data_IF_396421583269
#
_entry.id   IF_396421583269
#
_cell.length_a   1.000
_cell.length_b   1.000
_cell.length_c   1.000
_cell.angle_alpha   90.00
_cell.angle_beta   90.00
_cell.angle_gamma   90.00
#
_symmetry.space_group_name_H-M   'P 1'
#
loop_
_entity.id
_entity.type
_entity.pdbx_description
1 polymer ?
#
# COMPACT_ATOMS: atom_id res chain seq x y z
N UNK A 1 -11.27 -5.31 5.56
CA UNK A 1 -10.88 -7.16 5.92
C UNK A 1 -11.58 -7.03 6.88
N UNK A 2 -12.12 -9.21 7.13
CA UNK A 2 -12.69 -9.03 8.24
C UNK A 2 -12.29 -8.90 9.18
N UNK A 3 -13.05 -8.58 10.46
CA UNK A 3 -12.04 -8.40 11.93
C UNK A 3 -11.84 -9.66 12.63
N UNK A 4 -10.65 -9.53 12.65
CA UNK A 4 -9.75 -10.62 13.79
C UNK A 4 -10.61 -11.20 15.21
N UNK A 5 -11.58 -10.50 15.63
CA UNK A 5 -11.71 -10.42 17.11
C UNK A 5 -12.22 -11.68 17.00
N UNK A 6 -13.42 -12.10 15.91
CA UNK A 6 -14.12 -13.56 15.87
C UNK A 6 -13.11 -14.51 16.03
N UNK A 7 -12.48 -14.90 14.89
CA UNK A 7 -11.61 -15.88 15.02
C UNK A 7 -10.41 -16.23 16.17
N UNK A 8 -10.48 -14.98 16.86
CA UNK A 8 -8.97 -15.19 17.58
C UNK A 8 -10.00 -15.59 18.79
N UNK A 9 -10.84 -15.18 19.16
CA UNK A 9 -11.47 -15.46 20.37
C UNK A 9 -12.34 -17.28 20.31
N UNK A 10 -12.34 -17.84 19.09
CA UNK A 10 -12.77 -19.23 18.91
C UNK A 10 -11.59 -19.66 18.84
N UNK A 11 -10.15 -19.31 18.35
CA UNK A 11 -9.33 -20.31 18.40
C UNK A 11 -8.30 -19.83 19.95
N UNK A 12 -8.76 -18.76 20.62
CA UNK A 12 -8.26 -19.48 22.09
C UNK A 12 -9.13 -19.92 22.95
N UNK A 13 -10.71 -19.91 22.62
CA UNK A 13 -11.45 -20.75 23.14
C UNK A 13 -11.02 -22.19 22.88
N UNK A 14 -11.08 -22.78 21.69
CA UNK A 14 -10.38 -24.18 21.29
C UNK A 14 -8.93 -24.67 21.85
N UNK A 15 -8.05 -23.43 22.15
CA UNK A 15 -6.66 -23.87 23.11
C UNK A 15 -7.37 -24.33 24.07
N UNK A 16 -8.16 -23.29 25.12
CA UNK A 16 -8.67 -23.97 26.35
C UNK A 16 -8.90 -24.85 26.57
N UNK A 17 -9.47 -25.40 25.15
CA UNK A 17 -10.63 -26.52 25.65
C UNK A 17 -9.71 -27.64 24.87
N UNK A 18 -8.33 -27.40 24.41
CA UNK A 18 -7.57 -28.58 23.92
C UNK A 18 -6.81 -28.90 25.27
N UNK A 19 -6.37 -27.53 26.05
CA UNK A 19 -5.35 -28.09 27.03
C UNK A 19 -5.94 -28.35 28.59
N UNK A 20 -7.16 -28.45 28.57
CA UNK A 20 -8.09 -28.96 29.49
C UNK A 20 -8.08 -31.01 30.06
N UNK A 21 -7.04 -30.85 31.08
CA UNK A 21 -6.68 -32.11 31.48
C UNK A 21 -7.53 -33.17 31.41
N UNK A 22 -8.90 -32.53 31.44
CA UNK A 22 -10.00 -34.14 31.76
C UNK A 22 -10.24 -33.98 30.30
N UNK A 23 -10.23 -33.75 28.87
CA UNK A 23 -10.17 -34.23 27.85
C UNK A 23 -9.99 -35.64 27.49
N UNK A 24 -11.04 -36.00 26.53
CA UNK A 24 -10.03 -37.08 25.94
C UNK A 24 -9.07 -37.38 24.41
N UNK A 25 -8.40 -37.63 24.55
CA UNK A 25 -7.45 -37.85 23.29
C UNK A 25 -8.47 -37.60 21.68
N UNK A 26 -9.88 -37.84 21.66
CA UNK A 26 -10.79 -37.52 21.10
C UNK A 26 -11.18 -36.38 20.51
N UNK A 27 -11.16 -36.06 21.84
CA UNK A 27 -11.87 -34.14 21.94
C UNK A 27 -10.54 -33.61 21.47
N UNK A 28 -9.53 -33.96 22.16
CA UNK A 28 -7.96 -33.04 21.86
C UNK A 28 -8.47 -32.40 20.19
N UNK A 29 -8.13 -33.62 19.71
CA UNK A 29 -7.79 -33.89 18.15
C UNK A 29 -9.10 -33.50 17.33
N UNK A 30 -10.15 -33.38 17.87
CA UNK A 30 -11.38 -32.64 17.67
C UNK A 30 -11.66 -31.60 17.25
N UNK A 31 -10.35 -30.56 18.48
CA UNK A 31 -10.64 -28.95 18.60
C UNK A 31 -9.34 -28.32 17.89
N UNK A 32 -8.36 -29.42 18.01
CA UNK A 32 -7.26 -29.13 16.68
C UNK A 32 -7.90 -29.18 15.46
N UNK A 33 -8.28 -30.32 14.54
CA UNK A 33 -9.51 -30.02 13.49
C UNK A 33 -10.38 -28.82 13.38
N UNK A 34 -11.12 -28.59 14.29
CA UNK A 34 -12.19 -27.39 14.79
C UNK A 34 -11.32 -26.17 14.42
N UNK A 35 -9.68 -25.98 14.90
CA UNK A 35 -9.08 -24.54 14.92
C UNK A 35 -8.95 -24.49 13.44
N UNK A 36 -8.15 -25.59 12.91
CA UNK A 36 -7.85 -25.56 11.37
C UNK A 36 -9.11 -25.06 10.52
N UNK A 37 -10.05 -25.66 10.54
CA UNK A 37 -11.14 -25.84 9.66
C UNK A 37 -11.50 -24.14 9.57
N UNK A 38 -11.75 -23.48 10.96
CA UNK A 38 -12.31 -22.07 11.32
C UNK A 38 -11.10 -21.20 10.72
N UNK A 39 -9.75 -21.27 10.82
CA UNK A 39 -8.63 -20.75 9.82
C UNK A 39 -8.86 -20.38 8.54
N UNK A 40 -8.84 -22.13 8.10
CA UNK A 40 -9.30 -21.69 6.47
C UNK A 40 -10.37 -21.10 5.95
N UNK A 41 -11.55 -21.13 6.99
CA UNK A 41 -12.76 -20.56 6.66
C UNK A 41 -12.53 -19.18 6.43
N UNK A 42 -11.93 -18.49 7.68
CA UNK A 42 -11.76 -16.97 7.70
C UNK A 42 -10.95 -16.71 6.60
N UNK A 43 -9.81 -16.98 5.97
CA UNK A 43 -8.86 -17.04 4.83
C UNK A 43 -10.06 -16.59 3.56
N UNK A 44 -10.59 -17.52 3.34
CA UNK A 44 -11.71 -17.59 2.37
C UNK A 44 -12.25 -16.78 2.42
N UNK A 45 -13.25 -16.27 3.49
CA UNK A 45 -13.89 -15.04 3.75
C UNK A 45 -13.03 -13.38 3.72
N UNK A 46 -11.49 -13.56 4.01
CA UNK A 46 -10.90 -12.72 3.97
C UNK A 46 -10.49 -12.02 2.69
N UNK A 47 -9.84 -13.19 1.90
CA UNK A 47 -9.54 -13.06 0.70
C UNK A 47 -10.89 -12.25 -0.19
N UNK A 48 -11.86 -13.19 -0.59
CA UNK A 48 -13.20 -12.40 -0.84
C UNK A 48 -13.61 -10.83 -0.92
N UNK A 49 -13.44 -10.68 0.42
CA UNK A 49 -13.92 -9.40 1.10
C UNK A 49 -12.69 -8.30 0.59
N UNK A 50 -11.40 -9.07 0.93
CA UNK A 50 -10.30 -8.39 -0.68
C UNK A 50 -10.58 -7.90 -1.67
N UNK A 51 -11.23 -8.54 -2.35
CA UNK A 51 -11.77 -8.26 -3.77
C UNK A 51 -12.74 -7.93 -4.02
N UNK A 52 -13.68 -8.66 -3.16
CA UNK A 52 -15.27 -6.82 -3.27
C UNK A 52 -14.80 -5.64 -2.77
N UNK A 53 -13.64 -5.15 -2.21
CA UNK A 53 -13.46 -3.79 -1.59
C UNK A 53 -13.00 -3.39 -3.16
N UNK A 54 -11.82 -4.39 -3.57
CA UNK A 54 -11.10 -3.59 -4.92
C UNK A 54 -12.39 -3.60 -6.05
N UNK A 55 -13.11 -4.46 -5.98
CA UNK A 55 -14.01 -4.32 -7.14
C UNK A 55 -15.35 -3.75 -6.93
N UNK A 56 -15.28 -3.21 -5.71
CA UNK A 56 -16.44 -2.03 -5.65
C UNK A 56 -16.00 -0.89 -5.69
N UNK A 57 -14.76 -0.10 -5.62
CA UNK A 57 -13.93 0.65 -6.05
C UNK A 57 -13.28 1.10 -7.32
N UNK A 58 -13.16 -0.03 -8.25
CA UNK A 58 -12.87 -0.64 -10.16
C UNK A 58 -14.07 -0.45 -10.43
N UNK A 59 -15.03 -1.22 -10.24
CA UNK A 59 -16.29 -1.29 -11.26
C UNK A 59 -17.61 -0.29 -11.15
N UNK A 60 -17.78 0.54 -11.80
CA UNK A 60 -19.09 1.21 -11.85
C UNK A 60 -20.28 0.72 -12.14
N UNK A 61 -20.21 -0.57 -13.02
CA UNK A 61 -21.27 -1.21 -13.47
C UNK A 61 -22.05 -1.55 -12.31
N UNK A 62 -23.51 -2.30 -12.29
CA UNK A 62 -23.96 -2.77 -11.07
C UNK A 62 -24.20 -3.89 -11.86
N UNK A 63 -24.02 -4.41 -12.95
CA UNK A 63 -23.72 -5.49 -13.63
C UNK A 63 -22.95 -6.29 -13.36
N UNK A 64 -21.24 -5.16 -13.77
CA UNK A 64 -20.41 -6.14 -13.24
C UNK A 64 -19.98 -6.21 -11.85
N UNK A 65 -20.80 -5.76 -10.92
CA UNK A 65 -20.32 -5.62 -9.46
C UNK A 65 -21.13 -7.35 -8.99
N UNK A 66 -22.05 -7.20 -9.55
CA UNK A 66 -23.32 -8.79 -9.59
C UNK A 66 -22.01 -9.89 -10.50
N UNK A 67 -21.27 -9.89 -11.43
CA UNK A 67 -21.13 -10.52 -11.72
C UNK A 67 -19.70 -10.87 -11.38
N UNK A 68 -19.01 -10.28 -10.54
CA UNK A 68 -18.20 -10.31 -9.82
C UNK A 68 -18.72 -11.07 -8.07
N UNK A 69 -19.91 -10.49 -7.61
CA UNK A 69 -20.07 -11.40 -6.75
C UNK A 69 -20.37 -12.70 -6.91
N UNK A 70 -21.00 -13.26 -7.72
CA UNK A 70 -20.87 -14.17 -8.15
C UNK A 70 -19.65 -15.71 -8.46
N UNK A 71 -18.98 -14.65 -9.00
CA UNK A 71 -17.97 -15.21 -9.21
C UNK A 71 -16.63 -15.95 -7.76
N UNK A 72 -17.04 -14.64 -7.35
CA UNK A 72 -16.20 -14.71 -5.88
C UNK A 72 -16.98 -15.79 -5.01
N UNK A 73 -18.29 -15.90 -4.97
CA UNK A 73 -19.31 -16.64 -4.10
C UNK A 73 -19.01 -17.66 -4.94
N UNK A 74 -18.73 -18.42 -5.59
CA UNK A 74 -18.32 -20.33 -6.43
C UNK A 74 -16.62 -20.48 -6.77
N UNK A 75 -15.92 -19.42 -5.56
CA UNK A 75 -14.85 -20.12 -5.64
C UNK A 75 -14.43 -20.30 -4.49
N UNK A 76 -14.64 -21.72 -4.05
CA UNK A 76 -14.59 -22.38 -2.50
C UNK A 76 -12.76 -22.43 -2.54
N UNK A 77 -12.11 -21.49 -1.91
CA UNK A 77 -10.67 -21.79 -2.07
C UNK A 77 -9.84 -20.42 -1.27
N UNK A 78 -9.36 -21.22 -0.18
CA UNK A 78 -8.42 -19.99 0.32
C UNK A 78 -6.32 -20.01 0.12
N UNK A 79 -6.53 -20.95 -1.10
CA UNK A 79 -5.08 -20.32 -2.15
C UNK A 79 -4.98 -19.63 -2.87
N UNK A 80 -3.53 -19.12 -2.82
CA UNK A 80 -3.14 -17.89 -3.54
C UNK A 80 -3.48 -17.78 -4.72
N UNK A 81 -3.42 -18.85 -5.49
CA UNK A 81 -3.53 -18.64 -7.22
C UNK A 81 -4.99 -18.68 -7.60
N UNK A 82 -6.29 -18.84 -6.89
CA UNK A 82 -7.04 -18.35 -7.10
C UNK A 82 -7.78 -17.26 -6.90
N UNK A 83 -7.36 -16.81 -5.34
CA UNK A 83 -7.11 -15.64 -5.37
C UNK A 83 -6.42 -14.14 -6.06
N UNK A 84 -5.30 -14.65 -5.99
CA UNK A 84 -4.87 -14.00 -7.52
C UNK A 84 -5.74 -13.84 -8.50
N UNK A 85 -6.07 -15.09 -9.08
CA UNK A 85 -7.06 -14.79 -10.26
C UNK A 85 -8.37 -14.14 -9.99
N UNK A 86 -9.04 -14.01 -9.27
CA UNK A 86 -9.67 -12.99 -8.89
C UNK A 86 -9.29 -11.29 -8.73
N UNK A 87 -8.07 -11.09 -8.14
CA UNK A 87 -7.27 -10.14 -8.34
C UNK A 87 -7.35 -9.43 -9.77
N UNK A 88 -6.60 -10.16 -10.27
CA UNK A 88 -5.99 -9.87 -11.84
C UNK A 88 -7.62 -9.42 -12.82
N UNK A 89 -8.68 -9.79 -12.39
CA UNK A 89 -10.10 -9.69 -13.27
C UNK A 89 -10.11 -8.31 -12.40
N UNK A 90 -9.99 -8.08 -11.41
CA UNK A 90 -10.43 -6.75 -10.93
C UNK A 90 -9.90 -5.66 -11.30
N UNK A 91 -8.68 -5.40 -10.88
CA UNK A 91 -7.40 -4.72 -11.17
C UNK A 91 -6.45 -4.50 -12.01
N UNK A 92 -6.67 -5.42 -12.94
CA UNK A 92 -5.72 -6.15 -13.71
C UNK A 92 -4.21 -6.79 -13.66
N UNK A 93 -3.57 -7.52 -14.86
CA UNK A 93 -2.67 -7.88 -14.51
C UNK A 93 -1.61 -7.65 -14.11
N UNK A 94 -0.87 -6.27 -14.98
CA UNK A 94 -0.19 -5.33 -14.79
C UNK A 94 -0.06 -4.69 -13.47
N UNK A 95 -1.04 -4.44 -12.84
CA UNK A 95 -1.40 -3.78 -11.43
C UNK A 95 -0.87 -4.46 -10.31
N UNK A 96 -1.43 -5.91 -10.73
CA UNK A 96 -1.21 -6.70 -9.64
C UNK A 96 0.56 -7.45 -9.60
N UNK A 97 0.98 -7.38 -10.85
CA UNK A 97 2.34 -7.79 -10.84
C UNK A 97 3.60 -6.76 -9.45
N UNK A 98 2.85 -5.29 -10.32
CA UNK A 98 3.79 -4.19 -9.49
C UNK A 98 3.56 -4.59 -7.98
N UNK A 99 2.39 -4.62 -7.85
CA UNK A 99 2.18 -4.93 -5.66
C UNK A 99 3.04 -6.75 -5.36
N UNK A 100 3.00 -7.16 -6.29
CA UNK A 100 3.28 -8.44 -5.91
C UNK A 100 4.95 -8.33 -6.02
N UNK A 101 5.41 -7.63 -6.96
CA UNK A 101 6.89 -7.22 -7.03
C UNK A 101 7.36 -6.49 -5.81
N UNK A 102 6.90 -5.58 -5.69
CA UNK A 102 6.87 -4.81 -4.11
C UNK A 102 7.16 -5.32 -2.73
N UNK A 103 5.58 -5.96 -2.47
CA UNK A 103 5.63 -6.60 -1.31
C UNK A 103 7.34 -7.90 -1.37
N UNK A 104 6.89 -8.51 -2.81
CA UNK A 104 8.45 -9.73 -3.13
C UNK A 104 10.03 -8.74 -2.76
N UNK A 105 9.99 -7.78 -2.73
CA UNK A 105 11.52 -6.88 -2.09
C UNK A 105 11.31 -7.76 -0.38
N UNK A 106 10.41 -7.59 -0.01
CA UNK A 106 10.45 -8.12 2.02
C UNK A 106 9.65 -9.92 1.70
N UNK A 107 9.84 -10.43 1.09
CA UNK A 107 9.61 -11.59 0.65
C UNK A 107 8.08 -12.18 1.05
N UNK A 108 7.36 -11.51 1.13
CA UNK A 108 5.85 -11.50 1.77
C UNK A 108 5.23 -12.17 0.87
N UNK A 109 4.80 -11.85 -0.34
CA UNK A 109 4.39 -13.15 -1.23
C UNK A 109 5.01 -14.46 -0.92
N UNK A 110 5.88 -14.67 -1.16
CA UNK A 110 6.08 -16.15 -0.72
C UNK A 110 6.08 -17.03 0.47
N UNK A 111 5.87 -15.65 1.49
CA UNK A 111 5.78 -16.21 3.35
C UNK A 111 4.58 -16.53 3.24
N UNK A 112 3.72 -15.54 2.29
CA UNK A 112 2.41 -15.79 2.33
C UNK A 112 1.69 -17.15 1.47
N UNK A 113 2.32 -17.67 0.46
CA UNK A 113 2.25 -18.74 -0.28
C UNK A 113 2.52 -20.09 0.34
N UNK A 114 3.51 -20.01 1.72
CA UNK A 114 4.17 -21.00 2.29
C UNK A 114 3.02 -21.31 3.20
N UNK A 115 2.58 -20.20 3.92
CA UNK A 115 1.74 -20.47 5.12
C UNK A 115 0.29 -20.75 4.40
N UNK A 116 -0.13 -20.41 3.43
CA UNK A 116 -1.52 -21.02 2.68
C UNK A 116 -0.87 -22.28 2.33
N UNK A 117 -0.18 -22.75 1.52
CA UNK A 117 0.14 -23.94 1.48
C UNK A 117 0.62 -25.48 2.43
N UNK A 118 0.96 -24.85 3.37
CA UNK A 118 1.76 -25.68 4.71
C UNK A 118 -0.19 -25.44 5.49
N UNK A 119 -0.99 -24.66 5.15
CA UNK A 119 -2.38 -25.15 5.73
C UNK A 119 -3.34 -25.90 4.97
N UNK A 120 -3.11 -25.73 3.70
CA UNK A 120 -3.72 -26.66 2.56
C UNK A 120 -3.11 -28.18 2.76
N UNK A 121 -1.80 -28.19 3.03
CA UNK A 121 -1.25 -29.85 3.54
C UNK A 121 -2.31 -30.28 4.65
N UNK A 122 -2.43 -29.28 5.85
CA UNK A 122 -3.02 -29.67 6.99
C UNK A 122 -3.95 -29.95 7.35
N UNK A 123 -4.99 -29.08 6.26
CA UNK A 123 -6.24 -29.47 5.97
C UNK A 123 -6.63 -30.83 5.34
N UNK A 124 -6.02 -30.95 4.25
CA UNK A 124 -6.61 -32.27 3.33
C UNK A 124 -5.72 -33.46 4.35
N UNK A 125 -4.65 -33.53 5.74
CA UNK A 125 -4.47 -34.37 6.42
C UNK A 125 -5.36 -34.78 7.34
N UNK A 126 -6.39 -33.38 7.70
CA UNK A 126 -7.59 -33.53 8.67
C UNK A 126 -8.78 -33.90 7.83
N UNK A 127 -8.92 -34.13 6.60
CA UNK A 127 -10.08 -34.45 5.69
C UNK A 127 -10.30 -35.33 5.31
N UNK A 128 -9.07 -36.33 5.71
CA UNK A 128 -9.11 -37.57 5.21
C UNK A 128 -8.98 -38.37 5.94
N UNK A 129 -10.71 -38.64 6.49
CA UNK A 129 -11.05 -39.09 7.82
C UNK A 129 -11.32 -40.82 8.50
N UNK A 130 -10.86 -41.25 7.88
CA UNK A 130 -10.45 -43.14 7.93
C UNK A 130 -9.63 -44.05 7.55
N UNK A 131 -8.99 -44.24 8.38
CA UNK A 131 -8.22 -45.04 8.51
C UNK A 131 -8.14 -45.81 9.91
N UNK A 132 -8.72 -46.82 9.69
CA UNK A 132 -9.15 -47.53 11.63
C UNK A 132 -8.03 -47.82 11.79
N UNK A 133 -7.97 -47.08 12.85
CA UNK A 133 -6.99 -47.93 13.95
C UNK A 133 -4.91 -46.76 14.33
N UNK A 134 -5.51 -45.49 13.04
CA UNK A 134 -4.84 -44.86 13.37
C UNK A 134 -5.08 -43.47 14.34
N UNK A 135 -4.69 -43.09 15.13
CA UNK A 135 -4.61 -41.64 16.62
C UNK A 135 -3.49 -40.78 15.40
N UNK A 136 -4.26 -40.01 14.27
CA UNK A 136 -3.48 -39.05 13.93
C UNK A 136 -3.45 -37.67 14.65
N UNK A 137 -2.34 -37.16 15.58
CA UNK A 137 -1.99 -36.01 16.17
C UNK A 137 -1.75 -35.07 14.90
N UNK A 138 -2.70 -33.95 15.42
CA UNK A 138 -2.98 -32.48 14.54
C UNK A 138 -1.89 -31.25 15.92
N UNK A 139 -1.78 -30.53 15.08
CA UNK A 139 -0.81 -29.51 15.73
C UNK A 139 -2.21 -28.80 16.70
N UNK A 140 -1.63 -28.15 18.05
CA UNK A 140 -2.27 -27.98 18.86
C UNK A 140 -3.08 -26.35 17.98
N UNK A 141 -4.23 -26.29 18.51
CA UNK A 141 -4.46 -24.87 18.00
C UNK A 141 -3.70 -23.74 18.17
N UNK A 142 -3.16 -23.94 19.70
CA UNK A 142 -1.96 -22.84 19.87
C UNK A 142 -1.55 -22.57 18.82
N UNK A 143 -0.54 -23.36 17.61
CA UNK A 143 0.13 -23.26 16.35
C UNK A 143 -1.05 -22.70 15.40
N UNK A 144 -1.86 -23.02 15.25
CA UNK A 144 -3.05 -22.43 14.44
C UNK A 144 -2.85 -20.96 14.20
N UNK A 145 -3.52 -20.59 16.38
CA UNK A 145 -3.28 -19.11 16.20
C UNK A 145 -1.95 -18.59 15.33
N UNK A 146 -0.88 -18.78 16.01
CA UNK A 146 0.21 -18.43 15.25
C UNK A 146 0.39 -18.32 13.54
N UNK A 147 0.10 -19.15 13.00
CA UNK A 147 -0.34 -19.64 11.69
C UNK A 147 -1.52 -18.37 11.35
N UNK A 148 -2.06 -17.92 11.91
CA UNK A 148 -3.58 -17.27 11.71
C UNK A 148 -2.57 -15.59 11.95
N UNK A 149 -1.80 -15.35 13.11
CA UNK A 149 -1.10 -13.62 13.35
C UNK A 149 -0.61 -13.44 12.03
N UNK A 150 0.49 -14.46 11.82
CA UNK A 150 1.08 -14.57 10.09
C UNK A 150 0.69 -14.38 8.67
N UNK A 151 -0.85 -15.22 8.79
CA UNK A 151 -1.33 -14.86 7.30
C UNK A 151 -1.70 -13.41 7.84
N UNK A 152 -2.61 -13.16 8.72
CA UNK A 152 -3.64 -11.71 8.84
C UNK A 152 -2.40 -10.40 8.67
N UNK A 153 -1.33 -10.49 9.25
CA UNK A 153 -0.15 -9.58 9.17
C UNK A 153 0.42 -9.44 7.49
N UNK A 154 0.47 -10.30 6.71
CA UNK A 154 0.53 -10.81 5.42
C UNK A 154 -0.40 -10.26 4.32
N UNK A 155 -1.66 -10.76 4.76
CA UNK A 155 -2.86 -10.01 3.82
C UNK A 155 -3.23 -8.69 4.36
N UNK A 156 -3.03 -8.02 5.47
CA UNK A 156 -3.20 -6.54 6.14
C UNK A 156 -1.96 -6.02 5.04
N UNK A 157 -0.78 -6.26 5.28
CA UNK A 157 -0.07 -5.42 4.36
C UNK A 157 -0.10 -5.89 3.19
N UNK A 158 -1.08 -6.87 2.04
CA UNK A 158 -0.98 -7.12 0.66
C UNK A 158 -2.61 -6.12 0.12
N UNK A 159 -3.54 -6.19 0.95
CA UNK A 159 -4.75 -5.53 1.12
C UNK A 159 -4.26 -3.63 1.44
N UNK A 160 -3.65 -3.30 2.03
CA UNK A 160 -2.75 -2.25 2.07
C UNK A 160 -1.70 -1.69 1.12
N UNK A 161 -1.33 -2.12 0.47
CA UNK A 161 -0.56 -2.07 -1.11
C UNK A 161 -1.67 -1.87 -2.18
N UNK A 162 -3.06 -2.77 -2.22
CA UNK A 162 -4.26 -2.81 -2.92
C UNK A 162 -4.67 -1.74 -3.16
N UNK A 163 -5.25 -0.74 -1.63
CA UNK A 163 -5.91 0.19 -1.07
C UNK A 163 -4.55 1.50 -2.00
N UNK A 164 -3.16 1.28 -1.51
CA UNK A 164 -2.86 2.48 -1.82
C UNK A 164 -2.65 2.69 -3.15
N UNK A 165 -2.82 1.91 -4.46
CA UNK A 165 -2.94 1.44 -5.83
C UNK A 165 -4.21 2.12 -6.00
N UNK A 166 -4.77 2.18 -5.68
CA UNK A 166 -6.76 2.61 -6.09
C UNK A 166 -6.57 3.73 -5.32
N UNK A 167 -6.40 4.65 -4.02
CA UNK A 167 -6.75 5.57 -3.82
C UNK A 167 -5.91 6.77 -4.10
N UNK A 168 -6.07 8.19 -3.54
CA UNK A 168 -5.26 9.15 -3.70
C UNK A 168 -4.46 9.04 -2.16
N UNK A 169 -2.85 8.93 -2.72
CA UNK A 169 -2.14 8.62 -1.32
C UNK A 169 -1.40 10.13 -0.90
N UNK A 170 -1.62 10.95 0.69
CA UNK A 170 -1.19 11.81 1.68
C UNK A 170 0.18 11.75 1.54
N UNK A 171 1.25 12.36 1.26
CA UNK A 171 2.93 12.33 1.22
C UNK A 171 2.78 13.91 1.93
N UNK A 172 3.48 13.01 3.26
CA UNK A 172 4.25 14.17 4.09
C UNK A 172 5.51 13.85 4.59
N UNK A 173 6.42 14.96 4.83
CA UNK A 173 7.75 14.67 5.26
C UNK A 173 7.72 16.27 6.11
N UNK A 174 8.93 16.09 6.94
CA UNK A 174 9.18 17.02 8.19
C UNK A 174 10.78 17.36 7.15
N UNK A 175 11.29 17.29 6.04
CA UNK A 175 12.17 17.79 5.16
C UNK A 175 11.70 18.57 3.99
N UNK A 176 10.46 19.39 4.70
CA UNK A 176 9.53 20.30 3.41
C UNK A 176 8.45 21.00 4.14
N UNK A 177 8.93 22.28 4.34
CA UNK A 177 7.58 23.20 5.13
C UNK A 177 6.05 22.45 4.73
N UNK A 178 6.06 22.75 6.74
CA UNK A 178 4.17 22.41 6.57
C UNK A 178 3.13 23.02 5.53
N UNK A 179 2.31 22.21 5.30
CA UNK A 179 0.99 23.45 4.56
C UNK A 179 0.44 24.28 5.78
N UNK A 180 0.34 25.65 5.14
CA UNK A 180 -0.07 26.45 5.93
C UNK A 180 -1.69 26.79 5.82
N UNK A 181 -2.17 26.33 5.07
CA UNK A 181 -3.38 25.86 4.39
C UNK A 181 -3.89 25.07 4.36
N UNK A 182 -5.04 24.77 3.69
CA UNK A 182 -6.29 23.73 3.43
C UNK A 182 -5.26 22.77 2.20
N UNK A 183 -4.07 22.34 1.64
CA UNK A 183 -3.52 21.16 1.01
C UNK A 183 -2.38 20.79 1.46
N UNK A 184 -2.26 19.83 1.28
CA UNK A 184 -1.39 18.98 0.99
C UNK A 184 0.29 19.21 0.29
N UNK A 185 1.25 18.61 1.19
CA UNK A 185 2.42 18.95 0.24
C UNK A 185 2.51 18.10 -0.84
N UNK A 186 2.25 16.80 -1.20
CA UNK A 186 1.87 16.24 -2.40
C UNK A 186 0.97 15.02 -2.10
N UNK A 187 0.16 14.72 -3.36
CA UNK A 187 -1.12 13.42 -3.91
C UNK A 187 -0.32 12.52 -4.84
N UNK A 188 -0.02 11.72 -4.10
CA UNK A 188 0.01 10.07 -5.28
C UNK A 188 -1.07 9.47 -5.90
N UNK A 189 -1.55 10.13 -6.74
CA UNK A 189 -2.68 9.82 -7.79
C UNK A 189 -2.74 8.50 -7.86
N UNK A 190 -4.34 7.78 -7.71
CA UNK A 190 -3.93 6.47 -8.54
C UNK A 190 -3.52 6.16 -9.81
N UNK A 191 -2.36 5.37 -10.02
CA UNK A 191 -1.11 5.44 -11.08
C UNK A 191 0.09 5.88 -10.67
N UNK A 192 0.55 6.43 -11.90
CA UNK A 192 1.74 6.39 -11.73
C UNK A 192 2.10 8.09 -11.05
N UNK A 193 1.54 8.73 -10.80
CA UNK A 193 1.51 10.36 -10.74
C UNK A 193 1.45 10.92 -9.71
N UNK A 194 2.60 11.60 -9.19
CA UNK A 194 2.65 12.47 -7.86
C UNK A 194 2.42 13.88 -8.38
N UNK A 195 1.61 14.60 -7.99
CA UNK A 195 1.84 16.15 -7.93
C UNK A 195 1.95 16.97 -6.47
N UNK A 196 2.98 17.58 -6.72
CA UNK A 196 3.27 18.18 -5.14
C UNK A 196 3.08 19.75 -5.60
N UNK A 197 2.59 20.06 -4.68
CA UNK A 197 1.74 21.32 -4.33
C UNK A 197 3.48 22.43 -4.69
N UNK A 198 3.22 23.66 -4.57
CA UNK A 198 3.73 24.68 -5.28
C UNK A 198 4.68 24.81 -3.85
N UNK A 199 6.07 24.82 -4.17
CA UNK A 199 6.85 25.02 -3.03
C UNK A 199 7.70 26.44 -2.85
N UNK A 200 7.65 26.93 -2.12
CA UNK A 200 8.26 28.09 -1.78
C UNK A 200 9.50 28.29 -0.88
N UNK A 201 10.38 29.32 -0.83
CA UNK A 201 11.41 29.28 0.06
C UNK A 201 11.60 29.67 1.29
N UNK A 202 10.83 28.82 1.70
CA UNK A 202 10.98 28.36 3.43
C UNK A 202 11.53 27.31 3.96
N UNK A 203 12.32 27.84 4.86
CA UNK A 203 13.11 26.24 5.64
C UNK A 203 12.28 25.89 6.48
N UNK A 204 12.21 24.13 6.29
CA UNK A 204 11.64 23.06 6.92
C UNK A 204 11.67 23.51 8.31
N UNK A 205 12.35 23.59 8.95
CA UNK A 205 12.55 23.55 10.08
C UNK A 205 11.76 25.14 11.13
N UNK A 206 12.74 26.19 10.71
CA UNK A 206 12.09 27.08 11.01
C UNK A 206 10.48 28.21 10.68
N UNK A 207 10.26 27.59 9.16
CA UNK A 207 9.27 28.06 8.64
C UNK A 207 9.30 29.65 8.29
N UNK A 208 10.45 30.06 8.34
CA UNK A 208 11.30 31.34 7.73
C UNK A 208 11.55 31.65 5.97
N UNK A 209 11.28 32.60 5.60
CA UNK A 209 12.11 32.65 4.31
C UNK A 209 13.15 33.19 4.61
N UNK A 210 14.58 31.93 3.62
CA UNK A 210 15.88 31.62 3.91
C UNK A 210 16.82 32.94 3.36
N UNK A 211 16.18 33.70 2.39
CA UNK A 211 16.65 34.91 1.78
C UNK A 211 16.42 35.70 1.21
N UNK A 212 16.47 36.96 0.68
CA UNK A 212 15.90 37.73 -0.89
C UNK A 212 17.11 37.79 -1.87
N UNK A 213 17.61 36.95 -1.86
CA UNK A 213 17.97 36.70 -3.33
C UNK A 213 17.26 35.46 -4.01
N UNK A 214 17.20 35.66 -5.28
CA UNK A 214 16.52 34.60 -6.11
C UNK A 214 17.27 33.24 -6.38
N UNK A 215 19.10 33.32 -6.29
CA UNK A 215 19.52 32.11 -6.19
C UNK A 215 19.48 31.35 -5.03
N UNK A 216 19.76 31.77 -3.77
CA UNK A 216 19.47 31.28 -2.73
C UNK A 216 17.91 30.78 -2.51
N UNK A 217 16.71 31.14 -2.76
CA UNK A 217 15.27 31.21 -2.77
C UNK A 217 15.25 29.84 -3.45
N UNK A 218 15.67 29.59 -4.82
CA UNK A 218 15.29 28.82 -5.68
C UNK A 218 16.57 27.88 -5.10
N UNK A 219 17.57 27.49 -4.40
CA UNK A 219 18.03 26.25 -3.58
C UNK A 219 16.90 25.47 -2.85
N UNK A 220 16.35 26.75 -2.22
CA UNK A 220 15.97 25.95 -0.87
C UNK A 220 14.05 25.49 -1.76
N UNK A 221 13.71 26.31 -2.79
CA UNK A 221 12.73 25.76 -3.58
C UNK A 221 12.73 24.36 -3.72
N UNK A 222 13.98 24.13 -4.73
CA UNK A 222 14.58 22.81 -5.04
C UNK A 222 14.96 21.66 -4.12
N UNK A 223 15.48 22.23 -2.75
CA UNK A 223 15.48 21.47 -1.68
C UNK A 223 14.30 21.21 -0.79
N UNK A 224 13.11 21.60 -0.92
CA UNK A 224 11.89 21.61 -0.47
C UNK A 224 11.41 20.76 -1.53
N UNK A 225 10.93 20.94 -2.72
CA UNK A 225 11.06 19.71 -3.71
C UNK A 225 11.64 17.91 -3.51
N UNK A 226 12.83 17.73 -3.20
CA UNK A 226 13.61 16.81 -3.50
C UNK A 226 12.86 16.09 -1.96
N UNK A 227 13.16 16.60 -0.74
CA UNK A 227 12.21 16.19 0.96
C UNK A 227 11.07 15.70 0.28
N UNK A 228 10.27 16.24 -0.28
CA UNK A 228 8.92 15.72 -0.86
C UNK A 228 8.64 14.47 -1.92
N UNK A 229 9.53 14.74 -2.97
CA UNK A 229 10.13 13.59 -3.84
C UNK A 229 10.58 12.40 -3.03
N UNK A 230 11.69 12.77 -2.32
CA UNK A 230 12.30 11.37 -1.59
C UNK A 230 10.77 10.70 -0.59
N UNK A 231 10.34 11.45 0.66
CA UNK A 231 9.01 11.00 0.85
C UNK A 231 8.21 10.30 0.06
N UNK A 232 8.07 10.46 -1.39
CA UNK A 232 6.80 9.18 -2.31
C UNK A 232 7.77 8.88 -2.71
N UNK A 233 9.05 8.11 -2.44
CA UNK A 233 9.86 7.15 -2.96
C UNK A 233 10.71 7.26 -4.46
N UNK A 234 10.43 9.38 -4.79
CA UNK A 234 11.19 9.17 -5.96
C UNK A 234 12.30 10.38 -6.36
N UNK A 235 12.62 10.27 -7.70
CA UNK A 235 13.81 11.41 -7.31
C UNK A 235 13.89 12.14 -8.68
N UNK A 236 14.86 13.16 -8.85
CA UNK A 236 14.51 14.11 -9.85
C UNK A 236 14.59 13.83 -11.51
N UNK A 237 15.20 12.34 -11.57
CA UNK A 237 14.65 11.69 -12.73
C UNK A 237 12.98 10.96 -13.08
N UNK A 238 12.38 11.43 -11.97
CA UNK A 238 10.99 10.76 -12.19
C UNK A 238 10.43 12.31 -12.51
N UNK A 239 10.82 13.36 -12.42
CA UNK A 239 10.18 14.54 -12.71
C UNK A 239 9.98 14.94 -14.56
N UNK A 240 8.02 14.77 -14.53
CA UNK A 240 7.86 14.77 -15.81
C UNK A 240 8.04 16.04 -16.29
N UNK A 241 7.05 17.37 -15.73
CA UNK A 241 6.86 18.57 -15.62
C UNK A 241 6.88 19.59 -14.40
N UNK A 242 7.36 20.90 -14.86
CA UNK A 242 7.48 21.84 -13.78
C UNK A 242 6.95 22.89 -13.86
N UNK A 243 6.49 23.76 -13.14
CA UNK A 243 6.00 25.19 -13.16
C UNK A 243 6.65 26.11 -12.88
N UNK A 244 7.04 26.90 -12.70
CA UNK A 244 8.07 28.00 -12.12
C UNK A 244 7.23 29.40 -12.48
N UNK A 245 6.61 29.67 -11.12
CA UNK A 245 6.04 31.33 -11.33
C UNK A 245 7.21 32.08 -10.47
N UNK A 246 7.35 33.28 -11.33
CA UNK A 246 8.57 34.08 -10.60
C UNK A 246 7.41 35.95 -10.56
N UNK A 247 8.07 36.21 -9.32
CA UNK A 247 7.49 37.90 -8.81
C UNK A 247 8.56 38.75 -10.33
N UNK A 248 9.11 38.78 -10.75
CA UNK A 248 10.14 39.21 -11.76
C UNK A 248 10.73 38.58 -12.37
N UNK A 249 10.61 38.53 -13.78
CA UNK A 249 11.43 38.01 -15.16
C UNK A 249 12.76 38.29 -15.08
N UNK A 250 13.60 39.77 -14.92
CA UNK A 250 14.36 39.70 -14.64
C UNK A 250 15.25 38.60 -13.82
N UNK A 251 14.83 38.56 -13.03
CA UNK A 251 15.24 36.98 -12.38
C UNK A 251 15.67 35.54 -12.89
N UNK A 252 14.94 35.55 -14.52
CA UNK A 252 14.72 34.21 -14.90
C UNK A 252 16.08 33.39 -14.90
N UNK A 253 17.27 34.43 -15.34
CA UNK A 253 18.41 33.85 -16.03
C UNK A 253 19.43 33.42 -14.21
N UNK A 254 19.23 33.91 -13.37
CA UNK A 254 19.92 33.79 -12.46
C UNK A 254 18.97 32.16 -11.36
N UNK A 255 18.14 32.15 -11.26
CA UNK A 255 17.27 31.03 -11.14
C UNK A 255 17.44 29.98 -12.34
N UNK A 256 17.78 30.44 -13.36
CA UNK A 256 18.15 28.81 -13.96
C UNK A 256 19.29 28.51 -13.91
N UNK A 257 20.36 29.15 -13.92
CA UNK A 257 21.82 28.79 -13.32
C UNK A 257 21.79 27.70 -12.20
N UNK A 258 20.81 27.74 -11.30
CA UNK A 258 20.93 26.08 -9.83
C UNK A 258 19.46 26.20 -10.29
N UNK A 259 18.49 26.23 -11.24
CA UNK A 259 17.37 24.90 -11.59
C UNK A 259 18.37 24.08 -12.72
N UNK A 260 19.51 24.31 -13.32
CA UNK A 260 20.13 23.43 -14.35
C UNK A 260 20.94 22.45 -13.44
N UNK A 261 21.30 22.34 -12.42
CA UNK A 261 21.61 21.84 -11.56
C UNK A 261 21.04 20.77 -11.51
N UNK A 262 20.19 20.44 -11.11
CA UNK A 262 19.22 19.08 -10.72
C UNK A 262 18.72 18.54 -11.76
N UNK A 263 18.50 19.57 -13.06
CA UNK A 263 17.94 18.36 -13.94
C UNK A 263 18.95 18.74 -15.52
N UNK A 264 19.43 17.81 -15.79
CA UNK A 264 20.06 17.45 -17.26
C UNK A 264 19.25 18.17 -18.44
N UNK A 265 20.10 18.75 -19.40
CA UNK A 265 19.36 18.90 -20.36
C UNK A 265 18.44 17.69 -21.29
N UNK A 266 19.84 16.64 -21.33
CA UNK A 266 19.23 15.81 -21.87
C UNK A 266 17.42 14.87 -21.35
N UNK A 267 17.55 15.10 -20.11
CA UNK A 267 16.49 14.10 -19.41
C UNK A 267 15.58 15.50 -18.65
N UNK A 268 15.59 16.71 -18.88
CA UNK A 268 15.23 17.91 -18.24
C UNK A 268 13.67 17.41 -18.42
N UNK A 269 13.22 18.17 -17.00
CA UNK A 269 11.11 18.08 -17.56
C UNK A 269 10.34 19.22 -18.48
N UNK A 270 9.63 18.65 -18.79
CA UNK A 270 8.66 19.70 -19.65
C UNK A 270 8.83 20.85 -18.34
N UNK A 271 8.72 22.27 -19.26
CA UNK A 271 8.21 23.40 -18.48
C UNK A 271 7.38 24.52 -18.87
N UNK A 272 6.92 24.96 -17.80
CA UNK A 272 6.20 26.38 -17.85
C UNK A 272 6.90 27.37 -17.23
N UNK A 273 7.23 28.72 -17.45
CA UNK A 273 8.04 29.73 -17.13
C UNK A 273 7.20 30.99 -16.97
N UNK A 274 6.64 31.81 -16.20
CA UNK A 274 5.71 32.70 -16.17
C UNK A 274 5.93 34.44 -14.80
N UNK A 275 5.88 34.96 -15.19
CA UNK A 275 5.70 35.98 -14.27
C UNK A 275 4.25 36.33 -13.95
N UNK A 276 4.09 36.12 -12.15
CA UNK A 276 3.04 36.74 -12.43
C UNK A 276 2.87 37.83 -11.07
N UNK A 277 2.10 38.41 -10.75
CA UNK A 277 1.82 39.72 -10.04
C UNK A 277 1.84 40.00 -8.84
N UNK A 278 1.75 38.33 -7.72
CA UNK A 278 2.45 38.62 -6.59
C UNK A 278 2.52 36.90 -5.87
N UNK A 279 3.58 36.61 -5.44
CA UNK A 279 3.56 35.22 -4.92
C UNK A 279 3.43 34.81 -3.49
N UNK A 280 3.07 33.91 -2.81
CA UNK A 280 2.67 33.82 -1.27
C UNK A 280 3.78 34.33 -0.19
N UNK A 281 3.80 35.28 0.53
CA UNK A 281 4.80 35.56 1.49
C UNK A 281 5.70 36.71 0.79
N UNK A 282 5.15 37.12 -0.49
CA UNK A 282 6.18 37.98 -1.13
C UNK A 282 7.51 37.56 -1.45
N UNK A 283 7.74 36.30 -1.87
CA UNK A 283 8.88 35.48 -2.01
C UNK A 283 9.12 35.60 -3.78
N UNK A 284 10.39 35.81 -4.68
CA UNK A 284 10.38 35.73 -5.63
C UNK A 284 10.23 34.79 -6.92
N UNK A 285 10.55 33.35 -6.01
CA UNK A 285 10.56 32.13 -6.84
C UNK A 285 9.37 31.24 -6.43
N UNK A 286 8.11 30.18 -6.98
CA UNK A 286 7.67 29.54 -6.95
C UNK A 286 7.60 28.29 -7.76
N UNK A 287 7.84 26.88 -7.29
CA UNK A 287 7.45 26.45 -8.24
C UNK A 287 6.73 24.98 -7.75
N UNK A 288 6.22 24.14 -8.42
CA UNK A 288 5.64 23.48 -8.67
C UNK A 288 5.83 22.03 -9.57
N UNK A 289 5.58 20.65 -9.17
CA UNK A 289 6.20 19.46 -10.23
C UNK A 289 4.79 18.23 -10.12
N UNK A 290 5.02 17.99 -11.59
CA UNK A 290 3.95 16.50 -11.48
C UNK A 290 5.38 15.40 -11.77
N UNK A 291 5.76 14.62 -11.10
CA UNK A 291 6.64 12.97 -10.95
C UNK A 291 5.38 12.21 -11.63
N UNK A 292 6.28 11.15 -12.24
CA UNK A 292 6.02 9.96 -12.55
C UNK A 292 6.45 8.80 -11.82
N UNK A 293 6.03 8.47 -10.54
CA UNK A 293 6.47 7.03 -10.43
C UNK A 293 6.41 5.56 -10.64
N UNK A 294 7.13 4.88 -10.28
CA UNK A 294 7.44 3.44 -11.01
C UNK A 294 6.82 2.28 -10.00
#
# INVERSE_FOLDING_TARGET
>A
MITKDYLLKTLNWLDQLHDDPTADNQKTSSYSKLALIELCGWIEETMDDIVLRCAKRCLKSEANKKFIDKTISGTHSFEYEPFRKMLMMVIGLATLEKIEKKLEKTGKISALKGYLGNLKDSRNRAAHTHTKGTLRTYDAPSKTKRDFDKIYGLLKELDAELQRHMNNQVIRTDKAPAPVGPYNQAIAAPGPFLFVAGQIPLDPVTGEIVSREISTQTEQVMANLEGILTAAGANWSNVVKTTVFLSDLANFGAMNQVYARYFPPETAPARACVEVARLPKDVLVEIECIAALA
#
